data_IF_279362069951
#
_entry.id   IF_279362069951
#
_cell.length_a   1.000
_cell.length_b   1.000
_cell.length_c   1.000
_cell.angle_alpha   90.00
_cell.angle_beta   90.00
_cell.angle_gamma   90.00
#
_symmetry.space_group_name_H-M   'P 1'
#
loop_
_entity.id
_entity.type
_entity.pdbx_description
1 polymer ?
#
# COMPACT_ATOMS: atom_id res chain seq x y z
N UNK A 1 22.89 -15.71 7.94
CA UNK A 1 22.60 -16.22 6.73
C UNK A 1 22.76 -14.54 5.99
N UNK A 2 23.06 -13.56 6.15
CA UNK A 2 23.00 -12.08 5.24
C UNK A 2 22.19 -12.06 4.29
N UNK A 3 22.31 -12.71 3.30
CA UNK A 3 21.54 -12.57 2.21
C UNK A 3 19.82 -13.02 2.18
N UNK A 4 19.92 -13.95 3.59
CA UNK A 4 18.26 -14.71 3.81
C UNK A 4 17.65 -13.85 3.68
N UNK A 5 17.33 -12.63 4.48
CA UNK A 5 16.00 -11.88 4.41
C UNK A 5 15.39 -11.16 3.34
N UNK A 6 16.59 -11.07 2.05
CA UNK A 6 16.68 -10.31 0.85
C UNK A 6 15.63 -11.70 0.36
N UNK A 7 16.19 -12.61 -0.31
CA UNK A 7 15.88 -14.00 -0.42
C UNK A 7 14.30 -13.94 -0.39
N UNK A 8 13.97 -13.97 0.94
CA UNK A 8 12.64 -14.06 1.74
C UNK A 8 11.53 -13.17 0.92
N UNK A 9 12.19 -11.98 1.34
CA UNK A 9 11.39 -10.59 0.51
C UNK A 9 10.89 -10.94 -0.75
N UNK A 10 11.89 -11.25 -1.78
CA UNK A 10 11.91 -11.08 -3.13
C UNK A 10 10.72 -12.32 -3.34
N UNK A 11 11.35 -13.86 -2.72
CA UNK A 11 9.81 -14.67 -2.85
C UNK A 11 8.59 -14.17 -2.49
N UNK A 12 8.66 -13.89 -1.09
CA UNK A 12 7.33 -13.57 -1.17
C UNK A 12 6.75 -12.50 -1.72
N UNK A 13 7.47 -11.01 -1.51
CA UNK A 13 6.64 -10.29 -2.43
C UNK A 13 6.01 -10.60 -3.78
N UNK A 14 7.33 -11.71 -4.55
CA UNK A 14 6.62 -12.31 -6.25
C UNK A 14 5.26 -13.04 -5.88
N UNK A 15 5.09 -13.86 -4.23
CA UNK A 15 3.85 -14.72 -4.19
C UNK A 15 2.50 -13.73 -4.42
N UNK A 16 3.08 -12.70 -3.17
CA UNK A 16 1.59 -11.62 -3.00
C UNK A 16 1.42 -11.11 -4.49
N UNK A 17 2.21 -10.74 -4.97
CA UNK A 17 1.79 -10.22 -6.59
C UNK A 17 1.05 -11.19 -7.84
N UNK A 18 1.47 -12.21 -7.52
CA UNK A 18 0.62 -13.41 -7.78
C UNK A 18 -1.09 -13.54 -7.60
N UNK A 19 -1.17 -13.36 -5.96
CA UNK A 19 -2.10 -13.84 -5.71
C UNK A 19 -3.24 -12.48 -5.68
N UNK A 20 -2.72 -11.21 -5.75
CA UNK A 20 -3.20 -9.90 -5.87
C UNK A 20 -3.45 -9.77 -7.52
N UNK A 21 -2.30 -10.03 -8.16
CA UNK A 21 -3.14 -10.22 -10.07
C UNK A 21 -4.54 -11.70 -10.09
N UNK A 22 -4.14 -12.65 -9.50
CA UNK A 22 -5.08 -13.49 -9.29
C UNK A 22 -6.64 -13.11 -9.00
N UNK A 23 -6.87 -12.31 -7.71
CA UNK A 23 -7.53 -11.44 -7.10
C UNK A 23 -8.51 -10.51 -7.57
N UNK A 24 -7.61 -9.42 -8.17
CA UNK A 24 -8.19 -8.62 -9.21
C UNK A 24 -8.99 -9.02 -10.38
N UNK A 25 -8.32 -10.39 -11.20
CA UNK A 25 -8.90 -11.21 -12.06
C UNK A 25 -10.55 -11.67 -12.04
N UNK A 26 -10.35 -11.85 -10.10
CA UNK A 26 -11.55 -12.53 -9.69
C UNK A 26 -13.00 -11.51 -10.45
N UNK A 27 -14.30 -12.07 -10.71
CA UNK A 27 -15.75 -11.26 -10.93
C UNK A 27 -16.04 -11.12 -9.68
N UNK A 28 -16.03 -11.57 -8.58
CA UNK A 28 -15.96 -11.53 -7.09
C UNK A 28 -14.86 -10.50 -6.42
N UNK A 29 -14.35 -9.65 -6.26
CA UNK A 29 -13.06 -8.65 -5.80
C UNK A 29 -13.33 -8.86 -4.04
N UNK A 30 -12.62 -9.70 -3.66
CA UNK A 30 -12.32 -9.94 -2.20
C UNK A 30 -11.28 -9.21 -1.62
N UNK A 31 -12.44 -7.50 -1.37
CA UNK A 31 -11.16 -6.39 -1.00
C UNK A 31 -10.37 -6.16 0.83
N UNK A 32 -11.11 -7.66 1.39
CA UNK A 32 -10.43 -8.09 2.67
C UNK A 32 -8.96 -8.84 2.41
N UNK A 33 -9.04 -9.73 1.35
CA UNK A 33 -7.74 -10.28 1.15
C UNK A 33 -6.81 -9.58 -0.16
N UNK A 34 -7.04 -8.51 -0.25
CA UNK A 34 -5.86 -7.50 -0.79
C UNK A 34 -5.37 -6.29 0.25
N UNK A 35 -6.56 -6.34 1.05
CA UNK A 35 -5.62 -5.40 2.39
C UNK A 35 -5.18 -6.27 3.21
N UNK A 36 -5.35 -8.21 2.68
CA UNK A 36 -4.29 -8.45 4.07
C UNK A 36 -2.60 -8.67 2.69
N UNK A 37 -2.92 -8.81 1.81
CA UNK A 37 -1.84 -8.86 0.78
C UNK A 37 -1.03 -7.54 0.79
N UNK A 38 -1.98 -6.37 0.57
CA UNK A 38 -1.11 -5.26 1.16
C UNK A 38 0.10 -5.36 1.79
N UNK A 39 -0.62 -4.96 3.19
CA UNK A 39 -0.18 -5.17 4.51
C UNK A 39 1.22 -6.36 4.77
N UNK A 40 0.77 -7.75 4.43
CA UNK A 40 1.88 -8.60 4.34
C UNK A 40 3.26 -8.47 2.93
N UNK A 41 2.58 -7.39 2.05
CA UNK A 41 3.65 -6.80 0.99
C UNK A 41 4.76 -5.62 2.05
N UNK A 42 4.17 -5.06 2.62
CA UNK A 42 4.49 -3.78 3.58
C UNK A 42 5.36 -4.51 4.62
N UNK A 43 4.89 -5.66 5.02
CA UNK A 43 5.76 -6.08 6.53
C UNK A 43 6.99 -6.36 5.32
N UNK A 44 7.19 -7.28 4.49
CA UNK A 44 8.40 -7.35 3.70
C UNK A 44 9.82 -6.02 3.92
N UNK A 45 8.50 -5.17 3.10
CA UNK A 45 9.42 -3.69 2.62
C UNK A 45 10.41 -3.48 3.93
N UNK A 46 9.24 -3.68 5.25
CA UNK A 46 9.82 -2.80 6.47
C UNK A 46 10.90 -3.90 7.09
N UNK A 47 10.49 -5.32 7.45
CA UNK A 47 11.06 -5.89 8.44
C UNK A 47 12.49 -6.46 7.60
N UNK A 48 11.75 -6.73 6.32
CA UNK A 48 13.60 -7.41 5.69
C UNK A 48 14.20 -7.07 4.48
N UNK A 49 13.53 -6.15 3.74
CA UNK A 49 14.64 -5.00 3.15
C UNK A 49 14.77 -3.72 3.53
N UNK A 50 14.20 -3.17 4.79
CA UNK A 50 14.25 -2.21 5.93
C UNK A 50 14.48 -0.88 4.75
N UNK A 51 13.30 -0.44 3.78
CA UNK A 51 13.25 0.46 3.46
C UNK A 51 12.20 1.67 3.96
N UNK A 52 11.59 1.46 4.93
CA UNK A 52 10.31 2.24 5.52
C UNK A 52 11.59 3.67 6.24
N UNK A 53 10.84 4.53 6.63
CA UNK A 53 11.46 5.75 6.99
C UNK A 53 10.70 6.42 8.26
N UNK A 54 11.04 6.32 9.40
CA UNK A 54 10.05 7.22 10.54
C UNK A 54 8.82 7.83 9.62
N UNK A 55 9.12 8.62 8.87
CA UNK A 55 7.61 9.45 8.42
C UNK A 55 6.66 8.11 7.84
N UNK A 56 7.17 7.43 6.86
CA UNK A 56 6.81 6.12 6.18
C UNK A 56 5.71 5.78 7.51
N UNK A 57 6.49 5.81 8.34
CA UNK A 57 5.67 4.45 9.73
C UNK A 57 4.78 5.51 10.29
N UNK A 58 5.26 6.34 10.27
CA UNK A 58 4.09 7.62 10.80
C UNK A 58 2.48 7.36 10.30
N UNK A 59 2.84 7.30 8.78
CA UNK A 59 1.45 7.82 8.02
C UNK A 59 0.81 6.64 8.01
N UNK A 60 1.37 5.25 7.80
CA UNK A 60 1.08 3.81 7.86
C UNK A 60 0.13 3.88 9.05
N UNK A 61 0.82 4.15 10.41
CA UNK A 61 0.34 4.42 11.70
C UNK A 61 -0.98 4.80 11.65
N UNK A 62 -1.08 6.24 11.70
CA UNK A 62 -1.77 7.02 11.60
C UNK A 62 -3.46 6.79 10.37
N UNK A 63 -2.63 5.51 9.51
CA UNK A 63 -3.85 5.50 8.10
C UNK A 63 -4.45 4.37 9.24
N UNK A 64 -4.13 3.52 9.20
CA UNK A 64 -4.65 1.85 10.04
C UNK A 64 -5.97 2.53 11.12
N UNK A 65 -4.82 3.44 11.98
CA UNK A 65 -6.21 3.84 13.63
C UNK A 65 -6.74 4.77 13.47
N UNK A 66 -6.83 5.54 12.17
CA UNK A 66 -8.22 5.63 11.19
C UNK A 66 -9.04 5.23 10.38
N UNK A 67 -8.93 4.16 10.32
CA UNK A 67 -9.81 2.82 10.18
C UNK A 67 -9.39 2.50 8.26
N UNK A 68 -8.26 2.54 7.97
CA UNK A 68 -7.81 1.94 6.97
C UNK A 68 -7.38 0.45 7.51
N UNK A 69 -7.68 -0.38 6.08
CA UNK A 69 -7.83 -2.24 6.34
C UNK A 69 -6.45 -2.07 6.12
N UNK A 70 -6.29 -1.69 4.60
CA UNK A 70 -4.43 -2.31 4.20
C UNK A 70 -3.77 -1.03 3.64
N UNK A 71 -2.45 -0.64 4.09
CA UNK A 71 -1.57 0.43 3.88
C UNK A 71 -0.17 -0.53 3.30
N UNK A 72 0.08 0.31 2.20
CA UNK A 72 1.75 0.09 1.88
C UNK A 72 2.57 0.99 1.31
N UNK A 73 3.64 1.30 1.23
CA UNK A 73 4.73 1.82 0.87
C UNK A 73 4.31 1.69 -0.99
N UNK A 74 4.34 3.29 -1.81
CA UNK A 74 4.38 3.07 -3.33
C UNK A 74 5.95 3.36 -3.85
N UNK A 75 6.57 2.67 -4.28
CA UNK A 75 7.36 2.79 -4.90
C UNK A 75 9.26 2.23 -3.83
N UNK A 76 9.91 2.54 -4.22
CA UNK A 76 11.35 2.05 -3.66
C UNK A 76 11.95 2.31 -2.10
N UNK A 77 10.96 3.05 -1.64
CA UNK A 77 11.20 3.38 -0.61
C UNK A 77 12.20 4.44 -0.47
N UNK A 78 12.38 4.79 1.43
CA UNK A 78 13.16 5.58 1.53
C UNK A 78 12.86 7.24 1.79
N UNK A 79 11.69 6.81 1.70
CA UNK A 79 10.72 8.30 1.45
C UNK A 79 9.86 8.19 0.61
N UNK A 80 8.90 9.17 0.40
CA UNK A 80 8.11 9.34 -1.18
C UNK A 80 6.92 9.15 -0.16
N UNK A 81 5.67 8.16 -0.81
CA UNK A 81 3.95 7.77 -0.99
C UNK A 81 3.90 6.37 -0.65
N UNK A 82 2.57 6.47 0.33
CA UNK A 82 2.02 5.64 1.10
C UNK A 82 0.67 5.54 -0.01
N UNK A 83 -0.07 4.49 -0.30
CA UNK A 83 -1.01 3.76 -0.56
C UNK A 83 -1.95 3.18 0.40
N UNK A 84 -2.85 4.03 1.31
CA UNK A 84 -4.27 3.53 2.18
C UNK A 84 -5.13 2.78 1.74
N UNK A 85 -5.82 1.59 1.85
CA UNK A 85 -7.08 1.24 1.47
C UNK A 85 -8.16 0.85 2.37
N UNK A 86 -9.73 1.61 2.02
CA UNK A 86 -10.29 2.17 3.13
C UNK A 86 -11.70 1.40 2.04
N UNK A 87 -12.85 1.19 3.26
CA UNK A 87 -14.03 0.50 2.52
C UNK A 87 -15.23 1.82 2.14
N UNK A 88 -14.76 2.83 2.56
CA UNK A 88 -15.93 4.01 2.62
C UNK A 88 -15.44 5.35 2.25
N UNK A 89 -16.00 5.94 1.74
CA UNK A 89 -15.62 7.47 1.94
C UNK A 89 -15.48 8.20 2.77
N UNK A 90 -16.29 8.09 3.49
CA UNK A 90 -16.18 8.75 5.27
C UNK A 90 -14.89 8.50 6.22
N UNK A 91 -14.43 7.02 6.20
CA UNK A 91 -12.93 6.63 6.51
C UNK A 91 -11.55 7.58 5.36
N UNK A 92 -12.04 7.25 4.10
CA UNK A 92 -10.77 7.95 3.16
C UNK A 92 -10.66 9.47 3.66
N UNK A 93 -11.93 10.42 3.68
CA UNK A 93 -11.83 11.63 4.22
C UNK A 93 -11.46 11.88 5.44
N UNK A 94 -11.29 10.94 6.61
CA UNK A 94 -10.87 11.15 7.56
C UNK A 94 -9.81 10.78 7.86
N UNK A 95 -8.96 9.20 7.03
CA UNK A 95 -7.36 9.65 6.75
C UNK A 95 -6.86 10.69 6.35
N UNK A 96 -7.27 10.94 4.77
CA UNK A 96 -6.50 12.54 4.29
C UNK A 96 -6.61 13.76 5.08
N UNK A 97 -7.27 14.09 6.04
CA UNK A 97 -7.84 15.15 6.79
C UNK A 97 -6.28 14.79 7.74
N UNK A 98 -6.07 13.79 8.75
CA UNK A 98 -5.80 13.00 9.55
C UNK A 98 -4.07 13.27 9.41
N UNK A 99 -3.56 12.41 7.92
CA UNK A 99 -2.42 12.80 7.31
C UNK A 99 -1.91 14.00 7.24
N UNK A 100 -2.85 15.32 6.41
CA UNK A 100 -2.93 16.25 6.23
C UNK A 100 -2.60 17.66 7.84
N UNK A 101 -2.87 17.25 8.51
CA UNK A 101 -3.17 17.31 10.14
C UNK A 101 -1.25 17.49 10.47
N UNK A 102 -0.64 16.27 10.15
CA UNK A 102 0.53 15.95 10.67
C UNK A 102 1.49 16.60 9.46
N UNK A 103 1.46 17.22 8.12
CA UNK A 103 2.33 18.14 7.58
C UNK A 103 2.41 17.32 6.60
N UNK A 104 1.96 15.90 6.35
CA UNK A 104 1.82 15.52 4.74
C UNK A 104 1.89 16.32 3.37
N UNK A 105 2.34 16.30 2.34
CA UNK A 105 2.59 17.49 1.78
C UNK A 105 1.44 17.25 0.45
N UNK A 106 0.69 16.11 0.55
CA UNK A 106 0.02 15.70 -0.15
C UNK A 106 -0.68 14.79 0.25
N UNK A 107 -2.29 14.68 0.36
CA UNK A 107 -2.96 13.69 0.63
C UNK A 107 -4.64 13.56 0.09
N UNK A 108 -4.79 12.84 -0.99
CA UNK A 108 -6.09 13.05 -1.92
C UNK A 108 -6.53 11.48 -1.79
N UNK A 109 -8.28 11.59 -2.04
CA UNK A 109 -8.94 10.17 -2.47
C UNK A 109 -8.52 9.70 -3.68
N UNK A 110 -7.89 8.78 -4.43
CA UNK A 110 -7.80 8.06 -5.89
C UNK A 110 -8.96 7.30 -5.56
N UNK A 111 -9.58 7.26 -6.84
CA UNK A 111 -10.38 6.70 -7.88
C UNK A 111 -9.51 5.82 -9.02
N UNK A 112 -10.34 4.89 -9.50
CA UNK A 112 -9.54 3.81 -10.29
C UNK A 112 -9.77 4.47 -11.99
N UNK A 113 -8.90 4.70 -12.46
CA UNK A 113 -9.05 5.30 -13.77
C UNK A 113 -9.15 4.22 -14.99
N UNK A 114 -9.08 4.55 -15.79
CA UNK A 114 -9.37 3.97 -16.95
C UNK A 114 -8.21 2.95 -17.79
N UNK A 115 -6.95 2.67 -17.42
CA UNK A 115 -6.58 2.51 -17.62
C UNK A 115 -5.21 3.13 -18.36
N UNK A 116 -4.19 2.63 -19.01
CA UNK A 116 -3.32 2.98 -19.60
C UNK A 116 -4.22 2.83 -21.26
N UNK A 117 -3.97 3.79 -22.13
CA UNK A 117 -4.49 4.74 -23.43
C UNK A 117 -3.47 4.88 -24.27
N UNK A 118 -3.62 3.90 -25.80
CA UNK A 118 -2.30 4.79 -26.57
C UNK A 118 -3.26 5.60 -27.72
N UNK A 119 -2.68 6.90 -27.57
CA UNK A 119 -3.53 7.84 -29.00
C UNK A 119 -2.26 7.77 -30.15
N UNK A 120 -2.58 7.75 -31.64
CA UNK A 120 -1.97 7.88 -32.49
C UNK A 120 -2.65 9.40 -32.74
N UNK A 121 -1.13 10.01 -33.60
CA UNK A 121 -1.50 11.23 -34.15
C UNK A 121 -1.39 11.14 -35.86
#
# INVERSE_FOLDING_TARGET
DYLKPYFTAAVGNYKITMDAKKEFSSSNLNINKISDLMNSHHNYLKKDLKITTSEIDKMIDISLENGAIGCKIVGSGGGGSIVSLSTNSNTSNKIVSKLRSIGVKDAFIARKGSGPSIYYE
#
